data_IF_194553915707
#
_entry.id   IF_194553915707
#
_cell.length_a   1.000
_cell.length_b   1.000
_cell.length_c   1.000
_cell.angle_alpha   90.00
_cell.angle_beta   90.00
_cell.angle_gamma   90.00
#
_symmetry.space_group_name_H-M   'P 1'
#
loop_
_entity.id
_entity.type
_entity.pdbx_description
1 polymer ?
#
# COMPACT_ATOMS: atom_id res chain seq x y z
N UNK A 1 17.49 -49.93 -18.16
CA UNK A 1 16.03 -49.48 -17.57
C UNK A 1 15.97 -49.37 -16.12
N UNK A 2 16.53 -48.41 -15.45
CA UNK A 2 16.52 -48.07 -13.96
C UNK A 2 16.30 -46.99 -13.21
N UNK A 3 15.94 -45.69 -14.63
CA UNK A 3 15.69 -44.74 -14.35
C UNK A 3 14.76 -43.70 -14.20
N UNK A 4 13.13 -44.94 -14.04
CA UNK A 4 11.48 -44.39 -13.76
C UNK A 4 11.38 -45.27 -12.76
N UNK A 5 12.02 -45.64 -11.43
CA UNK A 5 11.74 -46.03 -10.53
C UNK A 5 12.20 -45.70 -9.12
N UNK A 6 13.00 -44.52 -9.02
CA UNK A 6 13.35 -43.78 -7.84
C UNK A 6 12.35 -42.36 -7.74
N UNK A 7 11.53 -42.08 -9.09
CA UNK A 7 10.74 -40.98 -8.68
C UNK A 7 9.65 -40.43 -8.02
N UNK A 8 9.33 -42.15 -7.54
CA UNK A 8 7.85 -42.49 -6.67
C UNK A 8 8.40 -42.47 -5.16
N UNK A 9 9.25 -42.10 -4.81
CA UNK A 9 9.83 -42.32 -3.06
C UNK A 9 10.04 -40.49 -2.26
N UNK A 10 10.17 -39.93 -2.76
CA UNK A 10 10.08 -38.24 -2.34
C UNK A 10 9.10 -37.96 -1.82
N UNK A 11 7.89 -38.86 -2.28
CA UNK A 11 6.22 -38.10 -1.59
C UNK A 11 6.16 -39.05 -0.79
N UNK A 12 6.78 -39.00 0.69
CA UNK A 12 6.21 -39.04 1.89
C UNK A 12 6.96 -39.08 2.83
N UNK A 13 6.88 -38.05 4.44
CA UNK A 13 7.26 -38.17 5.20
C UNK A 13 7.95 -36.87 5.99
N UNK A 14 7.53 -35.99 6.66
CA UNK A 14 7.04 -35.24 7.93
C UNK A 14 8.49 -34.95 8.36
N UNK A 15 8.84 -33.57 8.98
CA UNK A 15 8.98 -33.21 10.66
C UNK A 15 10.93 -33.50 10.68
N UNK A 16 11.19 -32.80 10.37
CA UNK A 16 12.87 -33.04 11.16
C UNK A 16 13.68 -31.52 10.26
N UNK A 17 14.07 -30.70 11.15
CA UNK A 17 15.18 -29.56 10.46
C UNK A 17 16.15 -30.18 9.90
N UNK A 18 16.83 -29.47 8.73
CA UNK A 18 17.76 -29.70 8.44
C UNK A 18 18.71 -28.02 7.89
N UNK A 19 19.16 -26.92 8.35
CA UNK A 19 19.23 -25.86 7.35
C UNK A 19 20.12 -26.19 6.29
N UNK A 20 20.38 -25.01 5.44
CA UNK A 20 21.26 -24.91 4.81
C UNK A 20 21.67 -23.78 4.04
N UNK A 21 21.92 -22.81 4.52
CA UNK A 21 22.49 -22.03 4.32
C UNK A 21 23.31 -21.98 2.45
N UNK A 22 23.36 -21.00 1.87
CA UNK A 22 23.49 -20.83 0.38
C UNK A 22 23.78 -20.11 0.41
N UNK A 23 24.71 -19.46 0.85
CA UNK A 23 25.30 -17.51 0.57
C UNK A 23 26.17 -17.87 -0.95
N UNK A 24 25.73 -16.94 -1.56
CA UNK A 24 26.39 -16.61 -3.43
C UNK A 24 26.65 -15.09 -2.77
N UNK A 25 27.30 -14.49 -2.26
CA UNK A 25 28.19 -13.00 -2.50
C UNK A 25 28.45 -12.94 -4.24
N UNK A 26 27.60 -12.43 -5.03
CA UNK A 26 28.32 -11.77 -6.20
C UNK A 26 28.51 -10.17 -6.11
N UNK A 27 30.17 -9.80 -5.34
CA UNK A 27 30.50 -8.40 -5.61
C UNK A 27 30.47 -8.16 -7.20
N UNK A 28 29.41 -7.26 -7.70
CA UNK A 28 29.82 -6.47 -8.42
C UNK A 28 29.63 -4.96 -8.32
N UNK A 29 31.15 -4.37 -8.63
CA UNK A 29 30.91 -3.07 -8.54
C UNK A 29 31.21 -2.31 -9.57
N UNK A 30 30.88 -0.72 -9.71
CA UNK A 30 30.81 0.36 -9.98
C UNK A 30 29.79 0.48 -10.98
N UNK A 31 28.87 1.30 -10.62
CA UNK A 31 27.94 2.53 -11.48
C UNK A 31 26.93 3.31 -10.39
N UNK A 32 27.44 4.01 -10.22
CA UNK A 32 27.21 5.42 -8.97
C UNK A 32 27.03 6.23 -10.55
N UNK A 33 25.84 6.23 -11.01
CA UNK A 33 25.07 6.80 -12.28
C UNK A 33 24.33 8.02 -11.40
N UNK A 34 25.09 9.30 -11.05
CA UNK A 34 23.96 10.53 -10.71
C UNK A 34 23.26 10.70 -11.61
N UNK A 35 22.04 10.02 -12.05
CA UNK A 35 20.70 10.65 -12.38
C UNK A 35 20.43 12.21 -12.15
N UNK A 36 20.97 13.33 -12.95
CA UNK A 36 21.10 14.43 -12.72
C UNK A 36 19.33 14.62 -13.12
N UNK A 37 18.45 14.68 -11.67
CA UNK A 37 17.25 14.98 -11.57
C UNK A 37 17.32 17.05 -10.89
N UNK A 38 16.98 17.86 -12.17
CA UNK A 38 17.38 19.58 -12.13
C UNK A 38 16.71 20.44 -10.91
N UNK A 39 18.44 20.03 -9.78
CA UNK A 39 18.07 20.63 -8.20
C UNK A 39 18.18 21.96 -8.57
N UNK A 40 17.31 22.70 -9.28
CA UNK A 40 17.20 24.32 -8.84
C UNK A 40 17.48 24.49 -7.59
N UNK A 41 18.44 24.22 -6.89
CA UNK A 41 18.97 24.67 -5.44
C UNK A 41 19.04 26.83 -5.81
N UNK A 42 17.98 27.28 -5.55
CA UNK A 42 17.81 28.76 -5.79
C UNK A 42 18.39 29.40 -4.34
N UNK A 43 19.60 29.18 -3.84
CA UNK A 43 20.69 30.06 -3.13
C UNK A 43 20.32 31.46 -2.89
N UNK A 44 19.14 31.33 -2.47
CA UNK A 44 18.33 33.01 -2.17
C UNK A 44 18.85 33.04 -0.12
N UNK A 45 19.36 34.25 -0.33
CA UNK A 45 20.47 34.54 0.93
C UNK A 45 19.39 34.80 2.00
N UNK A 46 19.42 34.66 3.18
CA UNK A 46 18.72 35.10 4.51
C UNK A 46 17.53 34.78 4.96
N UNK A 47 17.08 33.68 5.01
CA UNK A 47 15.50 33.97 6.53
C UNK A 47 15.57 32.32 6.44
N UNK A 48 14.67 31.77 7.33
CA UNK A 48 14.16 30.62 7.38
C UNK A 48 12.85 30.34 6.78
N UNK A 49 12.78 30.25 5.64
CA UNK A 49 11.85 29.73 5.19
C UNK A 49 11.65 28.41 4.47
N UNK A 50 10.70 27.94 5.62
CA UNK A 50 10.74 25.87 5.21
C UNK A 50 9.68 26.10 3.52
N UNK A 51 10.56 25.96 2.68
CA UNK A 51 9.94 25.34 1.45
C UNK A 51 9.46 23.67 1.88
N UNK A 52 8.08 24.19 2.06
CA UNK A 52 7.41 22.62 1.55
C UNK A 52 7.83 22.24 0.23
N UNK A 53 8.63 21.18 -0.24
CA UNK A 53 8.57 20.94 -1.52
C UNK A 53 7.21 20.00 -1.78
N UNK A 54 6.33 20.82 -2.43
CA UNK A 54 5.02 20.69 -3.04
C UNK A 54 5.80 19.77 -4.03
N UNK A 55 5.61 18.68 -3.49
CA UNK A 55 6.02 17.24 -4.39
C UNK A 55 4.51 17.66 -5.99
N UNK A 56 5.62 17.30 -7.27
CA UNK A 56 4.40 17.54 -8.20
C UNK A 56 3.95 16.69 -8.33
N UNK A 57 2.26 16.92 -7.97
CA UNK A 57 1.36 16.24 -7.80
C UNK A 57 1.48 15.21 -9.12
N UNK A 58 1.71 14.00 -8.93
CA UNK A 58 1.48 13.00 -10.48
C UNK A 58 -0.23 13.18 -10.21
N UNK A 59 -0.96 12.49 -10.95
CA UNK A 59 -2.06 12.19 -10.93
C UNK A 59 -2.35 10.70 -10.41
N UNK A 60 -3.53 10.95 -8.55
CA UNK A 60 -3.47 9.69 -8.44
C UNK A 60 -3.69 8.65 -8.54
N UNK A 61 -3.47 7.17 -8.20
CA UNK A 61 -3.87 5.98 -8.78
C UNK A 61 -5.42 5.22 -9.02
N UNK A 62 -6.34 6.15 -7.68
CA UNK A 62 -7.15 6.07 -7.65
C UNK A 62 -7.87 7.54 -7.51
N UNK A 63 -8.19 8.28 -8.09
CA UNK A 63 -8.98 9.60 -8.15
C UNK A 63 -10.17 10.11 -6.87
N UNK A 64 -9.92 10.80 -6.13
CA UNK A 64 -11.41 10.87 -4.95
C UNK A 64 -10.49 10.76 -3.59
N UNK A 65 -11.34 11.30 -2.43
CA UNK A 65 -10.96 11.08 -1.19
C UNK A 65 -11.97 9.63 -1.17
N UNK A 66 -12.20 8.70 -0.10
CA UNK A 66 -12.22 7.74 0.60
C UNK A 66 -12.51 8.02 1.80
N UNK A 67 -13.06 7.19 2.37
CA UNK A 67 -13.48 6.72 3.68
C UNK A 67 -13.64 5.89 4.26
N UNK A 68 -13.35 5.83 6.49
CA UNK A 68 -13.88 4.19 6.34
C UNK A 68 -15.23 4.40 6.61
N UNK A 69 -15.67 2.86 6.13
CA UNK A 69 -17.09 2.23 6.42
C UNK A 69 -17.73 1.86 7.46
N UNK A 70 -16.72 2.15 9.13
CA UNK A 70 -16.96 1.96 9.87
C UNK A 70 -17.91 3.47 10.48
N UNK A 71 -18.51 2.61 11.69
CA UNK A 71 -19.17 3.95 12.59
C UNK A 71 -18.18 5.00 13.29
N UNK A 72 -17.81 5.91 12.50
CA UNK A 72 -16.64 7.04 13.24
C UNK A 72 -17.44 8.08 14.32
N UNK A 73 -17.01 8.55 14.68
CA UNK A 73 -16.87 9.51 15.94
C UNK A 73 -17.53 10.58 15.49
N UNK A 74 -18.46 10.98 17.09
CA UNK A 74 -18.75 12.82 16.92
C UNK A 74 -17.61 13.81 17.19
N UNK A 75 -17.89 14.81 16.39
CA UNK A 75 -17.26 16.43 16.65
C UNK A 75 -18.34 17.12 16.36
N UNK A 76 -18.80 18.05 17.68
CA UNK A 76 -19.35 19.31 16.85
C UNK A 76 -20.93 18.60 16.82
N UNK A 77 -21.23 17.78 16.98
CA UNK A 77 -22.60 17.11 16.60
C UNK A 77 -22.61 16.28 15.91
N UNK A 78 -21.45 16.03 14.39
CA UNK A 78 -21.75 15.68 13.11
C UNK A 78 -21.03 14.11 13.22
N UNK A 79 -20.99 13.21 12.85
CA UNK A 79 -20.30 11.76 12.61
C UNK A 79 -19.92 12.03 11.53
N UNK A 80 -18.28 11.53 12.10
CA UNK A 80 -17.06 11.54 11.23
C UNK A 80 -16.69 10.34 11.00
N UNK A 81 -16.24 9.42 9.85
CA UNK A 81 -15.28 8.64 9.51
C UNK A 81 -13.87 8.61 10.80
N UNK A 82 -13.41 7.00 10.74
CA UNK A 82 -12.39 7.05 11.94
C UNK A 82 -10.95 8.13 11.27
N UNK A 83 -10.56 7.63 9.93
CA UNK A 83 -10.02 8.60 8.71
C UNK A 83 -10.44 8.91 7.46
N UNK A 84 -9.89 9.60 6.75
CA UNK A 84 -9.86 9.79 5.27
C UNK A 84 -8.77 9.41 4.63
N UNK A 85 -8.84 8.84 3.36
CA UNK A 85 -7.97 8.21 2.78
C UNK A 85 -7.86 8.82 1.02
N UNK A 86 -6.71 9.35 0.70
CA UNK A 86 -5.95 9.66 -0.84
C UNK A 86 -5.08 9.00 -1.48
N UNK A 87 -5.65 8.46 -2.82
CA UNK A 87 -3.92 7.64 -3.14
C UNK A 87 -3.12 8.31 -4.22
N UNK A 88 -1.87 8.36 -3.52
CA UNK A 88 -0.91 8.56 -4.54
C UNK A 88 -0.22 7.92 -6.04
N UNK A 89 0.60 7.79 -6.29
CA UNK A 89 1.45 6.85 -7.10
C UNK A 89 2.00 5.82 -6.44
N UNK A 90 2.58 5.75 -5.26
CA UNK A 90 3.16 4.94 -4.74
C UNK A 90 3.52 4.68 -3.13
N UNK A 91 2.06 5.84 -2.47
CA UNK A 91 1.55 5.92 -1.33
C UNK A 91 0.03 5.95 -1.68
N UNK A 92 -0.08 6.01 -0.07
CA UNK A 92 -1.53 6.25 0.49
C UNK A 92 -1.38 6.53 2.08
N UNK A 93 -2.17 7.98 1.50
CA UNK A 93 -2.05 9.26 2.36
C UNK A 93 -3.69 9.36 3.07
N UNK A 94 -2.92 8.51 4.65
CA UNK A 94 -4.43 8.45 5.52
C UNK A 94 -4.43 10.16 6.31
N UNK A 95 -5.69 10.41 6.60
CA UNK A 95 -5.73 11.70 7.17
C UNK A 95 -7.10 11.94 7.52
N UNK A 96 -7.75 13.77 8.04
CA UNK A 96 -8.62 14.08 9.04
C UNK A 96 -8.79 14.79 8.00
N UNK A 97 -10.23 15.45 8.28
CA UNK A 97 -10.93 16.57 7.51
C UNK A 97 -10.47 17.67 8.48
N UNK A 98 -9.98 18.67 8.05
CA UNK A 98 -10.24 19.99 8.98
C UNK A 98 -10.80 21.45 8.29
N UNK A 99 -11.76 22.32 8.26
CA UNK A 99 -12.74 23.14 8.18
C UNK A 99 -12.63 22.98 6.22
N UNK A 100 -12.97 21.24 5.64
CA UNK A 100 -12.96 21.00 4.77
C UNK A 100 -11.75 20.66 3.76
N UNK A 101 -10.93 20.72 4.78
CA UNK A 101 -9.11 20.57 4.29
C UNK A 101 -8.55 18.95 4.28
N UNK A 102 -8.39 18.43 3.37
CA UNK A 102 -7.85 17.34 4.12
C UNK A 102 -6.33 16.94 4.53
N UNK A 103 -6.10 16.85 5.93
CA UNK A 103 -5.19 17.43 6.60
C UNK A 103 -4.21 15.91 6.40
N UNK A 104 -3.02 15.35 6.40
CA UNK A 104 -2.71 14.22 6.44
C UNK A 104 -1.85 13.82 7.56
N UNK A 105 -2.12 12.79 8.47
CA UNK A 105 -1.99 11.95 9.05
C UNK A 105 -0.78 11.02 9.35
N UNK A 106 -0.62 10.39 8.83
CA UNK A 106 0.52 9.31 8.18
C UNK A 106 0.45 8.35 6.82
N UNK A 107 1.28 7.90 6.24
CA UNK A 107 1.49 7.64 4.85
C UNK A 107 1.99 6.09 4.89
N UNK A 108 1.15 5.39 3.88
CA UNK A 108 1.68 3.97 3.78
C UNK A 108 2.12 4.07 2.73
N UNK A 109 3.03 2.77 1.76
CA UNK A 109 3.61 2.66 0.74
C UNK A 109 2.72 1.11 0.35
N UNK A 110 2.72 2.28 -1.53
CA UNK A 110 1.71 1.34 -1.98
C UNK A 110 3.43 0.04 -2.77
N UNK A 111 2.71 -1.13 -2.97
CA UNK A 111 3.94 -2.26 -3.86
C UNK A 111 3.44 -2.39 -4.61
N UNK A 112 1.67 -2.64 -5.05
CA UNK A 112 1.33 -3.03 -6.59
C UNK A 112 -0.08 -2.19 -6.34
N UNK A 113 -0.13 -2.26 -7.43
CA UNK A 113 -1.70 -1.08 -8.50
C UNK A 113 -1.81 -2.33 -9.39
N UNK A 114 -3.35 -2.48 -9.39
CA UNK A 114 -3.96 -3.28 -10.25
C UNK A 114 -5.29 -2.72 -10.86
N UNK A 115 -5.47 -2.25 -12.19
CA UNK A 115 -6.80 -1.85 -12.15
C UNK A 115 -7.81 -3.57 -12.90
N UNK A 116 -8.83 -3.52 -12.03
CA UNK A 116 -9.95 -4.71 -12.33
C UNK A 116 -10.76 -4.18 -13.63
N UNK A 117 -11.76 -5.37 -14.27
CA UNK A 117 -12.44 -4.89 -14.80
C UNK A 117 -13.70 -4.12 -13.89
N UNK A 118 -14.57 -3.25 -15.13
CA UNK A 118 -15.57 -2.40 -14.63
C UNK A 118 -14.83 -0.98 -13.51
N UNK A 119 -14.02 -1.24 -14.22
CA UNK A 119 -13.28 0.15 -12.51
C UNK A 119 -12.83 -0.46 -11.75
N UNK A 120 -12.98 -1.20 -11.01
CA UNK A 120 -12.42 -1.77 -10.11
C UNK A 120 -10.93 -1.63 -9.94
N UNK A 121 -10.28 -1.56 -8.47
CA UNK A 121 -9.02 -1.77 -8.18
C UNK A 121 -8.39 -2.56 -7.38
N UNK A 122 -7.42 -2.87 -7.10
CA UNK A 122 -6.73 -3.67 -6.67
C UNK A 122 -5.51 -3.20 -5.65
N UNK A 123 -5.23 -3.02 -4.65
CA UNK A 123 -3.92 -2.01 -3.97
C UNK A 123 -3.09 -3.07 -3.44
N UNK A 124 -2.00 -3.24 -3.04
CA UNK A 124 -1.25 -3.89 -1.91
C UNK A 124 0.07 -2.61 -1.80
N UNK A 125 -0.53 -3.14 -0.21
CA UNK A 125 0.09 -2.08 0.41
C UNK A 125 1.06 -2.43 1.74
N UNK A 126 2.01 -1.62 1.94
CA UNK A 126 2.63 -2.21 3.36
C UNK A 126 2.68 -0.70 4.06
N UNK A 127 2.11 -0.77 5.27
CA UNK A 127 2.44 0.34 6.73
C UNK A 127 3.62 0.77 7.04
N UNK A 128 4.26 1.69 7.67
CA UNK A 128 5.17 2.17 8.42
C UNK A 128 5.54 1.12 9.13
N UNK A 129 4.67 0.14 10.14
CA UNK A 129 5.11 -0.99 10.93
C UNK A 129 5.19 -1.75 10.55
N UNK A 130 5.29 -2.43 9.31
CA UNK A 130 5.58 -3.49 8.11
C UNK A 130 3.93 -4.43 8.10
N UNK A 131 3.09 -4.25 8.27
CA UNK A 131 2.07 -4.90 8.27
C UNK A 131 1.66 -4.47 6.44
N UNK A 132 1.70 -5.47 5.75
CA UNK A 132 1.08 -5.95 4.58
C UNK A 132 -0.34 -6.01 4.48
N UNK A 133 -0.76 -5.49 3.56
CA UNK A 133 -2.27 -5.49 3.68
C UNK A 133 -2.52 -4.76 1.56
N UNK A 134 -3.99 -5.81 1.20
CA UNK A 134 -4.52 -5.55 0.39
C UNK A 134 -6.29 -4.92 0.65
N UNK A 135 -6.26 -3.52 0.08
CA UNK A 135 -7.48 -2.88 -1.08
C UNK A 135 -7.84 -3.42 -2.07
N UNK A 136 -9.34 -3.99 -2.28
CA UNK A 136 -9.71 -4.35 -3.55
C UNK A 136 -10.93 -4.05 -3.62
N UNK A 137 -11.44 -3.67 -5.11
CA UNK A 137 -12.92 -3.06 -5.15
C UNK A 137 -14.02 -4.42 -4.71
N UNK A 138 -15.30 -4.05 -4.23
CA UNK A 138 -15.67 -4.81 -3.76
C UNK A 138 -16.70 -5.24 -5.14
N UNK A 139 -17.26 -6.71 -5.20
CA UNK A 139 -17.66 -7.63 -6.73
C UNK A 139 -18.66 -6.03 -6.98
N UNK A 140 -18.36 -5.72 -8.38
CA UNK A 140 -19.98 -5.09 -8.45
C UNK A 140 -20.04 -3.89 -8.05
N UNK A 141 -19.05 -3.16 -7.06
CA UNK A 141 -19.13 -1.65 -6.67
C UNK A 141 -17.90 -1.42 -6.66
N UNK A 142 -17.33 -0.26 -7.19
CA UNK A 142 -15.92 0.06 -7.82
C UNK A 142 -16.08 1.38 -6.69
N UNK A 143 -16.86 1.91 -5.76
CA UNK A 143 -17.03 2.99 -4.75
C UNK A 143 -16.80 2.56 -3.62
N UNK A 144 -16.55 0.90 -3.45
CA UNK A 144 -16.26 0.35 -2.47
C UNK A 144 -14.89 -0.05 -2.27
N UNK A 145 -13.93 -0.06 -1.44
CA UNK A 145 -12.66 -0.98 -1.15
C UNK A 145 -12.48 -1.90 0.37
N UNK A 146 -12.45 -3.36 -0.11
CA UNK A 146 -12.84 -3.95 1.36
C UNK A 146 -10.87 -4.29 1.65
N UNK A 147 -10.63 -4.47 2.37
CA UNK A 147 -9.63 -4.05 3.56
C UNK A 147 -9.10 -5.72 3.78
N UNK A 148 -7.89 -6.59 3.76
CA UNK A 148 -7.96 -7.49 3.78
C UNK A 148 -6.42 -7.16 4.65
N UNK A 149 -5.80 -7.46 5.63
CA UNK A 149 -4.99 -7.41 6.59
C UNK A 149 -3.66 -8.83 5.60
N UNK A 150 -3.50 -8.69 4.68
CA UNK A 150 -2.80 -9.56 3.95
C UNK A 150 -2.75 -9.49 2.35
N UNK A 151 -1.60 -9.88 1.74
CA UNK A 151 -1.25 -9.84 -0.05
C UNK A 151 -1.49 -10.93 -0.35
N UNK A 152 -1.66 -12.21 0.31
CA UNK A 152 -2.21 -14.09 -0.09
C UNK A 152 -3.77 -13.94 -0.22
N UNK A 153 -4.03 -13.79 -1.37
CA UNK A 153 -6.04 -13.70 -1.38
C UNK A 153 -6.48 -15.20 -1.31
N UNK A 154 -5.72 -16.17 -0.91
CA UNK A 154 -5.96 -17.71 -0.19
C UNK A 154 -6.46 -17.26 0.60
N UNK A 155 -5.79 -16.14 1.32
CA UNK A 155 -5.87 -15.35 3.17
C UNK A 155 -7.37 -14.50 3.41
N UNK A 156 -7.65 -14.22 2.34
CA UNK A 156 -9.14 -12.89 1.99
C UNK A 156 -10.18 -12.86 3.57
N UNK A 157 -10.51 -14.31 2.99
CA UNK A 157 -11.88 -14.70 3.94
C UNK A 157 -11.57 -14.59 5.87
N UNK A 158 -10.46 -14.66 5.99
CA UNK A 158 -9.85 -14.73 7.27
C UNK A 158 -9.23 -13.58 7.94
N UNK A 159 -8.50 -12.84 7.05
CA UNK A 159 -7.97 -11.49 7.45
C UNK A 159 -8.64 -10.12 7.05
N UNK A 160 -9.80 -10.44 6.34
CA UNK A 160 -11.32 -9.53 6.33
C UNK A 160 -11.28 -8.50 6.95
N UNK A 161 -11.02 -7.64 7.28
CA UNK A 161 -11.72 -6.47 8.17
C UNK A 161 -12.27 -5.04 7.77
N UNK A 162 -13.95 -5.31 7.72
CA UNK A 162 -14.91 -4.68 7.18
C UNK A 162 -14.94 -2.77 8.30
N UNK A 163 -14.36 -2.85 9.05
CA UNK A 163 -14.02 -1.23 9.92
C UNK A 163 -13.15 -0.58 9.45
N UNK A 164 -11.89 -1.49 8.65
CA UNK A 164 -10.83 -0.41 7.90
C UNK A 164 -11.22 -0.64 6.35
N UNK A 165 -12.33 -1.03 5.76
CA UNK A 165 -12.57 -1.22 3.95
C UNK A 165 -13.06 0.12 4.32
N UNK A 166 -13.15 0.78 3.15
CA UNK A 166 -13.72 2.27 2.49
C UNK A 166 -14.52 2.30 1.49
N UNK A 167 -15.28 3.50 1.83
CA UNK A 167 -16.25 4.04 0.77
C UNK A 167 -16.01 5.61 0.37
N UNK A 168 -15.92 5.66 -1.29
CA UNK A 168 -15.70 6.69 -2.22
C UNK A 168 -16.26 7.69 -1.50
N UNK A 169 -16.09 9.37 -1.07
CA UNK A 169 -16.59 10.61 -0.32
C UNK A 169 -17.53 10.63 -1.56
N UNK A 170 -19.03 10.94 -1.56
CA UNK A 170 -19.58 11.89 -2.68
C UNK A 170 -19.21 13.54 -2.86
#
# INVERSE_FOLDING_TARGET
>A
MKLFDEFKKVTKLKKGIVAAFLLIMVIGTVGCESKKGDITVIEGADGPTSIFVASKASEPVISGTWQTASIGYEVDGEMQPEYYVQFGDDEIIYGHMDNKEFVPDHIDSISQFEELKDGGYKIQAESENGVQYTYQSADGDSDILEYYETWNADEFSEKYSGSASLSRCE
#
